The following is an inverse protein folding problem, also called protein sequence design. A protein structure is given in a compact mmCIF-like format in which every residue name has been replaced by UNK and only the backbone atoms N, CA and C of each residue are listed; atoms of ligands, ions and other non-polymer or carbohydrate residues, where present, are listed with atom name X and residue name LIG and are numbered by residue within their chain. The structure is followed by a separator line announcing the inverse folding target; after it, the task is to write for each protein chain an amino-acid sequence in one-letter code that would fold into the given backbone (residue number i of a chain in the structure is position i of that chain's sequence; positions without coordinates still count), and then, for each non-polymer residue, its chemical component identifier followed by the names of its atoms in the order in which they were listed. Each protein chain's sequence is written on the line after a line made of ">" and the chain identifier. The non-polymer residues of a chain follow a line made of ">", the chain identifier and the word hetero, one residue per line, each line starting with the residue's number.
data_IF_991947512296
#
_entry.id   IF_991947512296
#
_cell.length_a   1.000
_cell.length_b   1.000
_cell.length_c   1.000
_cell.angle_alpha   90.00
_cell.angle_beta   90.00
_cell.angle_gamma   90.00
#
_symmetry.space_group_name_H-M   'P 1'
#
loop_
_entity.id
_entity.type
_entity.pdbx_description
1 polymer ?
#
# COMPACT_ATOMS: atom_id res chain seq x y z
N UNK A 1 8.16 -23.81 -0.23
CA UNK A 1 7.15 -23.00 0.75
C UNK A 1 5.88 -22.22 0.28
N UNK A 2 4.70 -22.92 1.14
CA UNK A 2 3.69 -21.52 0.43
C UNK A 2 3.48 -20.65 1.64
N UNK A 3 2.83 -20.12 1.07
CA UNK A 3 2.51 -18.92 2.06
C UNK A 3 1.40 -18.75 2.44
N UNK A 4 0.60 -18.73 3.68
CA UNK A 4 -0.44 -19.18 4.29
C UNK A 4 -0.92 -18.11 5.20
N UNK A 5 -1.96 -17.34 5.27
CA UNK A 5 -2.79 -16.70 6.12
C UNK A 5 -4.28 -17.27 6.48
N UNK A 6 -4.92 -17.49 8.15
CA UNK A 6 -6.15 -17.66 7.94
C UNK A 6 -6.62 -18.48 7.03
N UNK A 7 -5.85 -19.77 6.28
CA UNK A 7 -6.17 -20.03 5.37
C UNK A 7 -6.41 -20.36 4.37
N UNK A 8 -6.23 -19.17 3.45
CA UNK A 8 -5.98 -18.67 2.55
C UNK A 8 -4.34 -18.55 2.07
N UNK A 9 -4.34 -18.60 0.49
CA UNK A 9 -2.80 -19.10 0.17
C UNK A 9 -3.06 -17.78 -0.38
N UNK A 10 -1.40 -17.05 -0.03
CA UNK A 10 -0.91 -15.93 -0.95
C UNK A 10 0.03 -16.15 -1.86
N UNK A 11 -0.33 -15.79 -3.26
CA UNK A 11 0.37 -16.21 -4.21
C UNK A 11 1.46 -15.26 -4.63
N UNK A 12 1.47 -13.92 -3.91
CA UNK A 12 2.93 -12.90 -3.58
C UNK A 12 3.22 -12.29 -2.27
N UNK A 13 4.17 -12.05 -2.03
CA UNK A 13 4.35 -11.39 -0.76
C UNK A 13 3.56 -9.95 -0.38
N UNK A 14 3.00 -9.58 -1.45
CA UNK A 14 1.98 -8.36 -1.55
C UNK A 14 0.64 -8.79 -0.76
N UNK A 15 0.21 -10.15 -1.56
CA UNK A 15 -1.11 -10.56 -1.10
C UNK A 15 -0.74 -11.22 0.42
N UNK A 16 0.60 -11.50 0.47
CA UNK A 16 0.76 -12.57 1.71
C UNK A 16 0.54 -10.70 2.81
N UNK A 17 1.01 -10.16 2.77
CA UNK A 17 1.25 -8.69 3.66
C UNK A 17 -0.51 -8.26 3.46
N UNK A 18 -1.08 -8.32 2.93
CA UNK A 18 -2.52 -7.91 2.82
C UNK A 18 -3.36 -8.77 4.08
N UNK A 19 -3.09 -9.61 3.71
CA UNK A 19 -3.79 -11.24 4.25
C UNK A 19 -3.68 -10.96 6.04
N UNK A 20 -2.57 -10.90 6.10
CA UNK A 20 -2.02 -11.13 7.48
C UNK A 20 -1.94 -9.40 7.69
N UNK A 21 -2.34 -8.38 7.69
CA UNK A 21 -2.13 -7.21 8.10
C UNK A 21 -3.67 -6.53 8.58
N UNK A 22 -4.44 -7.13 7.34
CA UNK A 22 -5.50 -6.98 6.78
C UNK A 22 -5.85 -5.32 6.36
N UNK A 23 -5.03 -5.03 4.47
CA UNK A 23 -4.77 -3.73 4.67
C UNK A 23 -4.64 -4.08 2.96
N UNK A 24 -4.66 -3.00 2.15
CA UNK A 24 -4.99 -3.02 0.80
C UNK A 24 -3.98 -2.00 0.41
N UNK A 25 -2.66 -3.31 -0.34
CA UNK A 25 -1.03 -2.29 -0.32
C UNK A 25 -1.18 -1.75 -1.64
N UNK A 26 -2.11 -1.32 -2.99
CA UNK A 26 -2.52 -0.65 -3.55
C UNK A 26 -2.64 0.54 -3.06
N UNK A 27 -4.45 0.68 -2.64
CA UNK A 27 -4.70 1.98 -2.00
C UNK A 27 -3.45 2.45 -1.03
N UNK A 28 -2.68 2.28 -0.68
CA UNK A 28 -1.48 2.79 -0.04
C UNK A 28 -0.26 2.93 -0.48
N UNK A 29 -0.12 2.07 -1.83
CA UNK A 29 1.37 2.26 -2.33
C UNK A 29 1.13 2.75 -3.78
N UNK A 30 -0.53 3.04 -4.00
CA UNK A 30 -0.75 3.58 -5.73
C UNK A 30 0.12 2.24 -6.64
N UNK A 31 -0.79 2.54 -8.08
CA UNK A 31 -0.38 1.37 -8.67
C UNK A 31 0.98 2.36 -9.79
N UNK A 32 1.15 2.05 -10.97
CA UNK A 32 2.08 2.20 -12.31
C UNK A 32 0.87 3.22 -12.74
N UNK A 33 1.95 4.23 -13.40
CA UNK A 33 1.08 5.50 -14.64
C UNK A 33 -0.33 5.57 -14.05
N UNK A 34 -0.11 5.87 -12.41
CA UNK A 34 -1.37 6.57 -11.90
C UNK A 34 -1.43 8.15 -11.98
N UNK A 35 -2.51 8.48 -12.79
CA UNK A 35 -2.72 9.90 -12.97
C UNK A 35 -2.70 10.95 -11.49
N UNK A 36 -2.46 12.18 -11.96
CA UNK A 36 -2.29 13.22 -10.79
C UNK A 36 -3.44 13.14 -9.73
N UNK A 37 -4.91 13.15 -11.02
CA UNK A 37 -6.26 13.04 -9.86
C UNK A 37 -6.51 11.12 -9.35
N UNK A 38 -6.31 10.49 -9.85
CA UNK A 38 -6.43 9.47 -9.29
C UNK A 38 -5.54 9.28 -8.35
N UNK A 39 -4.16 9.51 -7.49
CA UNK A 39 -3.66 10.09 -6.64
C UNK A 39 -4.04 10.53 -5.78
N UNK A 40 -4.97 12.05 -6.07
CA UNK A 40 -5.20 12.66 -5.13
C UNK A 40 -6.00 11.84 -4.50
N UNK A 41 -7.26 11.52 -5.29
CA UNK A 41 -8.63 10.73 -4.73
C UNK A 41 -8.02 9.39 -3.89
N UNK A 42 -6.88 8.79 -4.14
CA UNK A 42 -6.89 7.35 -3.62
C UNK A 42 -6.05 7.76 -2.13
N UNK A 43 -5.57 8.75 -2.26
CA UNK A 43 -4.52 9.40 -0.79
C UNK A 43 -5.63 10.26 -0.24
N UNK A 44 -6.86 10.99 -0.46
CA UNK A 44 -8.12 11.09 0.55
C UNK A 44 -8.24 9.97 0.98
N UNK A 45 -8.85 8.84 0.10
CA UNK A 45 -9.00 7.37 0.95
C UNK A 45 -8.26 6.83 1.61
N UNK A 46 -6.93 6.71 1.13
CA UNK A 46 -5.62 5.98 2.22
C UNK A 46 -5.69 6.71 3.77
N UNK A 47 -6.26 8.33 3.51
CA UNK A 47 -5.97 8.92 4.98
C UNK A 47 -7.03 8.62 5.81
N UNK A 48 -8.54 8.47 4.99
CA UNK A 48 -9.47 8.04 6.08
C UNK A 48 -9.57 6.46 6.37
N UNK A 49 -9.13 5.73 5.68
CA UNK A 49 -9.04 4.32 6.31
C UNK A 49 -7.62 4.16 7.30
N UNK A 50 -7.03 4.78 7.27
CA UNK A 50 -5.48 4.87 7.79
C UNK A 50 -5.93 5.60 9.29
N UNK A 51 -7.06 5.87 10.02
CA UNK A 51 -7.54 6.92 10.66
C UNK A 51 -8.36 5.21 11.63
N UNK A 52 -8.77 4.56 10.74
CA UNK A 52 -9.69 3.49 11.29
C UNK A 52 -8.45 2.19 11.82
N UNK A 53 -7.30 2.58 11.18
CA UNK A 53 -6.37 1.18 11.02
C UNK A 53 -5.77 0.91 12.61
N UNK A 54 -5.75 -0.53 12.90
CA UNK A 54 -5.23 -1.17 14.73
C UNK A 54 -3.55 -0.51 14.35
N UNK A 55 -2.72 0.06 15.26
CA UNK A 55 -1.82 0.43 15.23
C UNK A 55 -0.50 -0.45 13.80
N UNK A 56 -0.65 -1.76 14.56
CA UNK A 56 0.53 -2.35 13.75
C UNK A 56 0.34 -2.19 11.88
N UNK A 57 -0.82 -2.47 11.93
CA UNK A 57 -1.47 -2.17 10.07
C UNK A 57 -1.23 -0.50 9.84
N UNK A 58 -1.43 0.09 10.81
CA UNK A 58 -1.31 1.70 10.11
C UNK A 58 0.25 1.88 10.23
N UNK A 59 1.34 1.54 10.84
CA UNK A 59 2.65 1.66 10.65
C UNK A 59 3.00 1.13 9.54
N UNK A 60 2.66 0.25 9.24
CA UNK A 60 3.08 -0.24 7.84
C UNK A 60 2.35 0.08 6.77
N UNK A 61 0.91 0.22 6.41
CA UNK A 61 0.65 1.42 5.52
C UNK A 61 1.24 2.77 5.38
N UNK A 62 1.97 3.78 6.35
CA UNK A 62 2.32 4.79 6.69
C UNK A 62 4.08 4.19 5.77
N UNK A 63 4.53 2.97 5.75
CA UNK A 63 5.38 2.87 5.35
C UNK A 63 5.65 2.38 3.64
N UNK A 64 4.43 1.90 3.34
CA UNK A 64 4.13 2.07 1.91
C UNK A 64 3.83 3.33 1.38
N UNK A 65 3.26 4.18 2.04
CA UNK A 65 2.95 5.65 1.55
C UNK A 65 4.69 6.54 1.17
N UNK A 66 5.30 6.17 2.55
CA UNK A 66 6.41 6.90 2.57
C UNK A 66 7.45 6.45 1.16
N UNK A 67 7.63 5.01 0.96
CA UNK A 67 8.29 4.34 -0.06
C UNK A 67 7.64 4.69 -1.46
N UNK A 68 6.66 4.76 -1.77
CA UNK A 68 5.91 5.28 -2.77
C UNK A 68 5.90 6.64 -3.20
N UNK A 69 6.37 7.67 -2.37
CA UNK A 69 6.50 8.98 -2.41
C UNK A 69 7.92 9.19 -2.65
N UNK A 70 9.00 8.61 -2.03
CA UNK A 70 9.82 8.33 -2.66
C UNK A 70 11.09 7.89 -4.00
N UNK A 71 10.03 6.71 -4.22
CA UNK A 71 10.36 6.38 -5.72
C UNK A 71 9.71 7.53 -6.88
N UNK A 72 8.06 7.93 -6.14
CA UNK A 72 7.82 8.73 -7.32
C UNK A 72 9.04 10.45 -7.56
N UNK A 73 9.50 10.85 -6.23
CA UNK A 73 10.76 11.83 -6.47
C UNK A 73 12.08 11.67 -7.17
N UNK A 74 12.66 10.00 -7.01
CA UNK A 74 13.31 9.82 -7.83
C UNK A 74 12.93 9.55 -9.35
N UNK A 75 12.13 8.89 -9.93
CA UNK A 75 10.92 8.36 -11.24
C UNK A 75 11.53 10.32 -11.76
N UNK A 76 10.81 11.61 -10.83
CA UNK A 76 10.88 13.01 -11.48
C UNK A 76 12.17 13.46 -11.74
N UNK A 77 13.30 12.64 -11.42
CA UNK A 77 15.22 13.39 -11.24
C UNK A 77 15.61 12.39 -12.32
N UNK A 78 14.88 11.79 -12.87
CA UNK A 78 15.41 10.72 -13.60
C UNK A 78 15.22 11.09 -14.98
N UNK A 79 13.93 11.92 -15.26
CA UNK A 79 12.64 12.26 -16.31
C UNK A 79 13.62 13.96 -17.04
#
# INVERSE_FOLDING_TARGET
>A
MKLIVAGQEATTASEFAELALGIDVELFAGTFGESALSRRARLAVANEVLRDLAPESAKYAKALMRTADRRRLLTWRAA
#
